data_IF_440993261174
#
_entry.id   IF_440993261174
#
_cell.length_a   1.000
_cell.length_b   1.000
_cell.length_c   1.000
_cell.angle_alpha   90.00
_cell.angle_beta   90.00
_cell.angle_gamma   90.00
#
_symmetry.space_group_name_H-M   'P 1'
#
loop_
_entity.id
_entity.type
_entity.pdbx_description
1 polymer ?
#
# COMPACT_ATOMS: atom_id res chain seq x y z
N UNK A 1 8.74 -13.95 10.20
CA UNK A 1 8.15 -13.11 9.78
C UNK A 1 8.57 -13.50 8.25
N UNK A 2 7.06 -13.58 7.35
CA UNK A 2 7.32 -14.32 6.38
C UNK A 2 7.58 -13.51 5.03
N UNK A 3 8.84 -13.42 3.91
CA UNK A 3 9.40 -12.87 2.99
C UNK A 3 8.09 -12.29 2.00
N UNK A 4 6.51 -12.93 1.80
CA UNK A 4 5.50 -12.64 1.19
C UNK A 4 5.00 -11.56 1.78
N UNK A 5 5.08 -11.13 3.41
CA UNK A 5 4.34 -10.69 4.14
C UNK A 5 5.15 -9.03 3.84
N UNK A 6 6.18 -9.13 4.02
CA UNK A 6 7.16 -7.93 4.11
C UNK A 6 7.16 -7.20 2.81
N UNK A 7 7.36 -7.83 1.70
CA UNK A 7 7.56 -7.65 0.01
C UNK A 7 6.26 -6.60 -0.09
N UNK A 8 5.06 -7.65 0.72
CA UNK A 8 3.14 -6.45 0.61
C UNK A 8 3.72 -5.53 1.38
N UNK A 9 3.74 -5.48 1.96
CA UNK A 9 4.41 -4.38 3.55
C UNK A 9 4.56 -3.26 2.76
N UNK A 10 6.00 -3.41 2.33
CA UNK A 10 6.82 -2.65 1.57
C UNK A 10 6.55 -2.17 0.49
N UNK A 11 5.98 -3.41 -0.51
CA UNK A 11 5.59 -2.26 -1.70
C UNK A 11 4.28 -1.79 -1.17
N UNK A 12 3.32 -2.09 -0.19
CA UNK A 12 2.35 -0.84 0.09
C UNK A 12 2.80 0.16 0.44
N UNK A 13 4.02 0.01 1.33
CA UNK A 13 4.18 1.56 2.11
C UNK A 13 4.86 2.66 0.30
N UNK A 14 5.48 2.03 -0.31
CA UNK A 14 5.76 2.66 -1.73
C UNK A 14 4.91 3.02 -2.71
N UNK A 15 3.69 2.32 -2.80
CA UNK A 15 2.82 2.29 -3.72
C UNK A 15 1.50 2.98 -3.10
N UNK A 16 1.03 3.20 -1.58
CA UNK A 16 -0.24 3.64 -1.52
C UNK A 16 0.13 5.01 -0.40
N UNK A 17 0.05 6.14 -0.64
CA UNK A 17 0.37 7.26 -0.33
C UNK A 17 -0.53 7.26 0.95
N UNK A 18 -1.97 6.61 1.34
CA UNK A 18 -2.63 6.79 2.19
C UNK A 18 -2.32 6.08 3.26
N UNK A 19 -2.32 4.66 3.05
CA UNK A 19 -1.19 3.78 4.18
C UNK A 19 0.04 4.16 4.63
N UNK A 20 1.05 4.93 3.68
CA UNK A 20 1.97 5.35 4.57
C UNK A 20 1.84 6.06 5.12
N UNK A 21 1.07 7.33 4.77
CA UNK A 21 0.84 7.95 6.20
C UNK A 21 0.06 7.55 7.42
N UNK A 22 -1.32 6.74 7.04
CA UNK A 22 -1.56 6.20 8.35
C UNK A 22 -0.91 5.17 9.43
N UNK A 23 0.56 4.86 8.38
CA UNK A 23 1.52 4.09 9.01
C UNK A 23 2.14 4.78 10.11
N UNK A 24 2.42 6.25 9.52
CA UNK A 24 3.50 7.10 10.28
C UNK A 24 2.53 7.36 11.51
N UNK A 25 1.33 7.42 11.76
CA UNK A 25 0.51 8.08 12.69
C UNK A 25 -0.18 6.54 13.52
N UNK A 26 -0.42 5.86 13.25
CA UNK A 26 -0.66 4.53 14.19
C UNK A 26 0.34 3.10 13.07
N UNK A 27 1.18 2.25 13.42
CA UNK A 27 1.75 1.13 12.84
C UNK A 27 1.19 0.51 12.86
N UNK A 28 0.58 -0.04 13.76
CA UNK A 28 -0.41 -1.29 14.02
C UNK A 28 -1.77 -0.89 13.92
N UNK A 29 -2.66 0.00 13.38
CA UNK A 29 -3.23 0.57 12.47
C UNK A 29 -3.70 0.12 11.44
N UNK A 30 -2.20 0.38 10.59
CA UNK A 30 -2.18 0.37 9.58
C UNK A 30 -1.91 -1.45 8.98
N UNK A 31 -1.15 -2.20 10.29
CA UNK A 31 -1.15 -3.09 9.72
C UNK A 31 -2.54 -4.67 9.97
N UNK A 32 -3.40 -3.74 10.99
CA UNK A 32 -4.49 -4.62 10.59
C UNK A 32 -5.55 -3.78 9.65
N UNK A 33 -5.63 -2.84 9.40
CA UNK A 33 -5.99 -2.74 8.44
C UNK A 33 -5.59 -3.09 7.20
N UNK A 34 -4.53 -3.18 6.83
CA UNK A 34 -3.86 -3.88 5.71
C UNK A 34 -4.05 -5.32 5.79
N UNK A 35 -4.56 -5.94 6.47
CA UNK A 35 -4.20 -7.65 6.27
C UNK A 35 -3.09 -8.01 6.99
N UNK A 36 -1.89 -7.56 7.56
CA UNK A 36 -0.36 -8.29 7.98
C UNK A 36 -0.36 -8.28 9.31
N UNK A 37 0.12 -9.53 9.43
CA UNK A 37 -0.26 -10.12 10.19
C UNK A 37 1.20 -10.32 11.11
N UNK A 38 1.18 -9.93 11.88
CA UNK A 38 3.45 -9.42 12.12
C UNK A 38 2.84 -9.99 14.00
N UNK A 39 4.42 -10.74 14.40
CA UNK A 39 4.27 -10.35 15.45
C UNK A 39 4.92 -9.30 16.29
N UNK A 40 5.18 -9.21 17.42
CA UNK A 40 5.24 -7.79 18.50
C UNK A 40 6.58 -7.42 17.71
N UNK A 41 7.41 -8.63 17.88
CA UNK A 41 9.31 -8.44 17.42
C UNK A 41 9.45 -8.04 15.88
N UNK A 42 8.20 -8.53 14.85
CA UNK A 42 8.38 -7.94 13.67
C UNK A 42 8.06 -6.61 13.39
N UNK A 43 6.98 -5.99 14.42
CA UNK A 43 5.97 -5.14 14.44
C UNK A 43 7.54 -3.90 14.59
N UNK A 44 8.38 -4.28 16.17
CA UNK A 44 9.13 -3.63 16.28
C UNK A 44 10.33 -3.16 15.47
N UNK A 45 10.93 -4.07 14.91
CA UNK A 45 11.78 -4.40 12.96
C UNK A 45 10.90 -3.30 12.29
N UNK A 46 9.94 -3.61 11.55
CA UNK A 46 9.28 -2.57 11.08
C UNK A 46 9.18 -0.64 11.22
N UNK A 47 8.91 -0.79 12.59
CA UNK A 47 8.60 0.45 13.11
C UNK A 47 9.77 1.25 13.01
N UNK A 48 10.75 0.46 13.02
CA UNK A 48 12.10 1.41 12.78
C UNK A 48 12.95 1.65 11.18
N UNK A 49 11.42 1.64 10.15
CA UNK A 49 12.15 1.73 8.79
C UNK A 49 11.42 3.46 9.02
N UNK A 50 12.64 4.09 8.34
CA UNK A 50 12.34 5.33 7.92
C UNK A 50 11.15 5.45 6.80
N UNK A 51 10.10 6.06 7.34
CA UNK A 51 8.93 5.72 6.33
C UNK A 51 8.89 7.26 5.21
N UNK A 52 9.10 8.19 5.77
CA UNK A 52 9.95 9.14 4.83
C UNK A 52 10.87 9.24 3.89
N UNK A 53 11.81 8.17 3.89
CA UNK A 53 12.98 7.75 2.69
C UNK A 53 11.82 6.92 1.69
N UNK A 54 11.03 6.44 1.88
CA UNK A 54 10.02 5.89 0.79
C UNK A 54 8.88 6.67 0.10
N UNK A 55 9.39 8.22 0.63
CA UNK A 55 8.19 8.92 0.23
C UNK A 55 8.82 9.98 -1.38
N UNK A 56 9.99 9.86 -1.19
CA UNK A 56 11.01 10.21 -2.17
C UNK A 56 10.71 9.31 -3.14
N UNK A 57 11.15 8.28 -3.16
CA UNK A 57 10.83 6.72 -4.02
C UNK A 57 9.81 7.36 -4.29
N UNK A 58 8.37 7.05 -3.99
CA UNK A 58 7.13 6.69 -4.06
C UNK A 58 6.82 8.40 -5.14
N UNK A 59 7.39 9.22 -4.86
CA UNK A 59 7.05 10.19 -5.81
C UNK A 59 7.63 10.58 -7.04
N UNK A 60 8.65 9.70 -7.28
CA UNK A 60 9.57 9.32 -8.57
C UNK A 60 8.82 8.19 -9.33
N UNK A 61 7.94 7.52 -8.16
CA UNK A 61 7.47 6.21 -9.25
C UNK A 61 5.90 6.37 -9.90
N UNK A 62 6.05 5.97 -11.32
CA UNK A 62 4.95 6.03 -12.00
C UNK A 62 3.77 5.89 -11.32
N UNK A 63 2.72 7.36 -11.54
CA UNK A 63 1.53 7.66 -11.17
C UNK A 63 0.38 6.55 -11.26
N UNK A 64 0.67 5.71 -12.53
CA UNK A 64 0.06 4.12 -12.59
C UNK A 64 -0.05 3.16 -11.50
N UNK A 65 1.84 2.93 -10.87
CA UNK A 65 1.35 1.79 -9.86
C UNK A 65 1.04 2.54 -8.91
N UNK A 66 1.07 3.71 -8.50
CA UNK A 66 0.52 3.95 -7.31
C UNK A 66 -1.26 3.55 -6.89
N UNK A 67 -1.52 3.04 -5.48
CA UNK A 67 -2.60 2.63 -5.53
C UNK A 67 -3.61 3.64 -4.88
N UNK A 68 -4.55 3.56 -5.39
CA UNK A 68 -5.58 4.81 -5.35
C UNK A 68 -5.59 5.85 -6.56
N UNK A 69 -4.55 5.97 -7.50
CA UNK A 69 -4.62 7.06 -8.65
C UNK A 69 -4.91 6.33 -10.05
N UNK A 70 -5.80 5.70 -9.49
CA UNK A 70 -6.98 5.30 -10.62
C UNK A 70 -8.21 6.41 -9.82
N UNK A 71 -8.56 7.43 -11.15
CA UNK A 71 -9.03 7.87 -10.48
C UNK A 71 -10.82 6.97 -11.40
N UNK A 72 -11.15 6.56 -10.35
CA UNK A 72 -12.53 5.62 -10.84
C UNK A 72 -13.49 7.19 -11.71
N UNK A 73 -13.41 6.63 -12.70
CA UNK A 73 -14.76 7.42 -13.63
C UNK A 73 -15.68 7.43 -12.93
N UNK A 74 -16.38 8.00 -12.08
CA UNK A 74 -17.76 7.87 -11.55
C UNK A 74 -18.73 8.24 -12.75
N UNK A 75 -18.24 6.46 -13.54
CA UNK A 75 -18.78 6.11 -14.92
C UNK A 75 -18.95 4.95 -15.04
N UNK A 76 -20.38 4.54 -14.33
CA UNK A 76 -21.10 3.40 -14.63
C UNK A 76 -20.36 1.73 -15.18
N UNK A 77 -20.39 0.59 -14.43
CA UNK A 77 -19.84 -0.60 -14.19
C UNK A 77 -20.92 -1.06 -15.11
N UNK A 78 -22.02 -0.65 -15.83
CA UNK A 78 -22.79 -0.99 -17.12
C UNK A 78 -22.39 -1.53 -18.24
N UNK A 79 -21.55 -0.91 -19.00
CA UNK A 79 -20.63 -0.53 -20.34
C UNK A 79 -19.80 -1.53 -20.64
N UNK A 80 -19.51 -2.39 -19.96
CA UNK A 80 -18.37 -3.62 -20.73
C UNK A 80 -18.81 -4.69 -21.07
N UNK A 81 -20.12 -4.62 -22.01
CA UNK A 81 -20.23 -5.53 -22.97
C UNK A 81 -19.45 -5.79 -24.00
N UNK A 82 -18.31 -6.20 -23.83
CA UNK A 82 -17.40 -6.31 -25.54
C UNK A 82 -16.62 -8.65 -24.91
N UNK A 83 -17.59 -9.03 -25.22
CA UNK A 83 -17.56 -9.24 -26.63
C UNK A 83 -16.48 -10.27 -27.45
N UNK A 84 -16.57 -11.85 -26.87
CA UNK A 84 -15.43 -12.69 -28.16
C UNK A 84 -16.52 -13.79 -28.38
N UNK A 85 -16.65 -13.43 -29.51
CA UNK A 85 -17.04 -14.90 -30.36
C UNK A 85 -16.08 -16.01 -30.24
#
# INVERSE_FOLDING_TARGET
MGQDAVERFLGRIITDDAFREMAKESFLEACLRGGFVFTEREVEILRRLDLDKFRALSDELDRRLKRGACPVVAGSWRDYTGGNR
#
